data_IF_539360656227
#
_entry.id   IF_539360656227
#
_cell.length_a   1.000
_cell.length_b   1.000
_cell.length_c   1.000
_cell.angle_alpha   90.00
_cell.angle_beta   90.00
_cell.angle_gamma   90.00
#
_symmetry.space_group_name_H-M   'P 1'
#
loop_
_entity.id
_entity.type
_entity.pdbx_description
1 polymer ?
#
# COMPACT_ATOMS: atom_id res chain seq x y z
N UNK A 1 18.97 2.30 13.03
CA UNK A 1 17.81 1.90 12.36
C UNK A 1 16.85 3.03 12.64
N UNK A 2 17.50 3.92 11.94
CA UNK A 2 16.79 5.67 11.87
C UNK A 2 16.15 5.63 10.47
N UNK A 3 16.13 4.47 9.77
CA UNK A 3 15.63 4.87 8.37
C UNK A 3 13.81 4.78 8.32
N UNK A 4 13.67 3.52 9.28
CA UNK A 4 11.86 3.23 9.19
C UNK A 4 11.24 4.58 9.01
N UNK A 5 10.34 5.07 8.48
CA UNK A 5 9.22 6.14 8.65
C UNK A 5 8.51 6.01 9.94
N UNK A 6 8.44 4.38 10.87
CA UNK A 6 7.21 4.46 11.67
C UNK A 6 8.00 4.60 13.23
N UNK A 7 9.27 4.31 12.95
CA UNK A 7 10.34 5.20 14.01
C UNK A 7 10.14 6.15 14.32
N UNK A 8 9.83 7.27 13.50
CA UNK A 8 10.00 8.39 13.55
C UNK A 8 8.85 9.65 13.96
N UNK A 9 7.71 8.56 14.63
CA UNK A 9 6.54 9.14 14.74
C UNK A 9 6.81 10.60 15.74
N UNK A 10 8.12 11.05 16.56
CA UNK A 10 7.93 12.37 17.28
C UNK A 10 8.97 13.34 16.21
N UNK A 11 8.97 13.18 15.16
CA UNK A 11 9.65 14.54 14.33
C UNK A 11 8.70 15.82 14.24
N UNK A 12 9.39 17.29 15.28
CA UNK A 12 8.77 18.36 15.49
C UNK A 12 8.42 18.71 13.68
N UNK A 13 9.45 17.96 12.58
CA UNK A 13 9.12 18.52 11.26
C UNK A 13 9.62 17.73 10.25
N UNK A 14 9.04 17.58 8.87
CA UNK A 14 9.78 16.87 8.11
C UNK A 14 10.63 17.19 7.12
N UNK A 15 11.44 15.66 6.69
CA UNK A 15 13.15 15.99 6.65
C UNK A 15 13.23 16.55 5.53
N UNK A 16 14.22 17.49 5.06
CA UNK A 16 13.94 17.57 2.98
C UNK A 16 13.87 16.79 2.14
N UNK A 17 14.31 15.66 2.44
CA UNK A 17 14.85 14.25 2.15
C UNK A 17 13.02 13.85 1.41
N UNK A 18 11.68 13.61 2.30
CA UNK A 18 11.21 13.74 1.85
C UNK A 18 9.82 14.87 0.98
N UNK A 19 10.85 15.85 1.02
CA UNK A 19 10.12 16.97 0.29
C UNK A 19 10.46 16.92 -1.53
N UNK A 20 9.12 16.50 -1.86
CA UNK A 20 9.36 17.17 -3.43
C UNK A 20 9.39 17.75 -4.06
N UNK A 21 10.44 18.57 -5.01
CA UNK A 21 10.97 19.77 -5.49
C UNK A 21 9.49 20.58 -6.10
N UNK A 22 9.36 21.57 -6.56
CA UNK A 22 8.06 22.44 -6.45
C UNK A 22 7.60 22.05 -7.88
N UNK A 23 8.26 21.93 -8.89
CA UNK A 23 7.72 21.59 -9.91
C UNK A 23 7.10 19.75 -9.91
N UNK A 24 7.80 18.84 -9.00
CA UNK A 24 7.09 17.85 -9.27
C UNK A 24 6.08 17.65 -8.17
N UNK A 25 5.66 18.79 -7.16
CA UNK A 25 4.04 18.77 -6.85
C UNK A 25 3.20 18.99 -7.65
N UNK A 26 1.86 18.37 -7.32
CA UNK A 26 0.58 18.73 -8.09
C UNK A 26 0.01 19.50 -8.23
N UNK A 27 0.73 20.45 -7.33
CA UNK A 27 0.27 22.47 -7.29
C UNK A 27 -1.41 22.68 -6.86
N UNK A 28 -1.75 23.91 -6.81
CA UNK A 28 -3.22 24.34 -7.04
C UNK A 28 -4.55 23.66 -8.13
N UNK A 29 -4.05 22.48 -8.45
CA UNK A 29 -4.55 21.85 -9.25
C UNK A 29 -6.55 21.40 -8.63
N UNK A 30 -7.23 22.05 -9.04
CA UNK A 30 -8.65 21.56 -8.44
C UNK A 30 -8.87 20.12 -8.89
N UNK A 31 -8.82 18.66 -7.94
CA UNK A 31 -9.05 18.15 -8.03
C UNK A 31 -10.72 17.41 -8.18
N UNK A 32 -10.84 16.94 -9.46
CA UNK A 32 -12.38 16.21 -9.84
C UNK A 32 -12.27 15.09 -8.63
N UNK A 33 -14.02 15.50 -8.05
CA UNK A 33 -14.24 13.82 -7.23
C UNK A 33 -14.82 13.56 -8.33
N UNK A 34 -14.32 11.98 -8.40
CA UNK A 34 -14.63 10.83 -8.96
C UNK A 34 -15.98 10.07 -8.05
N UNK A 35 -16.90 10.30 -8.40
CA UNK A 35 -18.03 10.19 -7.30
C UNK A 35 -18.80 8.23 -8.62
N UNK A 36 -17.79 8.20 -9.18
CA UNK A 36 -18.64 6.54 -10.23
C UNK A 36 -17.32 5.58 -10.31
N UNK A 37 -16.82 5.70 -9.21
CA UNK A 37 -15.57 4.58 -8.96
C UNK A 37 -16.31 3.49 -9.15
N UNK A 38 -16.10 2.22 -10.06
CA UNK A 38 -16.18 1.13 -10.37
C UNK A 38 -16.67 0.05 -9.04
N UNK A 39 -17.68 -0.32 -8.51
CA UNK A 39 -18.03 -1.27 -7.23
C UNK A 39 -19.13 -2.57 -7.72
N UNK A 40 -17.65 -3.80 -7.97
CA UNK A 40 -17.81 -4.80 -8.44
C UNK A 40 -18.46 -6.48 -7.54
N UNK A 41 -19.20 -6.76 -7.89
CA UNK A 41 -20.52 -7.54 -7.33
C UNK A 41 -19.44 -8.85 -7.20
N UNK A 42 -18.93 -9.35 -6.10
CA UNK A 42 -18.38 -10.92 -6.60
C UNK A 42 -19.03 -11.85 -6.15
N UNK A 43 -20.39 -12.15 -6.04
CA UNK A 43 -21.02 -13.02 -5.07
C UNK A 43 -21.20 -13.93 -6.11
N UNK A 44 -21.68 -14.07 -7.48
CA UNK A 44 -21.84 -14.81 -8.30
C UNK A 44 -20.64 -15.73 -9.27
N UNK A 45 -19.25 -15.25 -8.79
CA UNK A 45 -18.72 -15.55 -9.86
C UNK A 45 -18.18 -16.38 -9.79
N UNK A 46 -18.40 -17.86 -8.83
CA UNK A 46 -18.04 -19.07 -9.26
C UNK A 46 -19.38 -19.54 -10.05
N UNK A 47 -20.36 -18.86 -10.55
CA UNK A 47 -21.28 -19.36 -11.14
C UNK A 47 -21.79 -18.71 -12.60
N UNK A 48 -23.08 -18.73 -12.99
CA UNK A 48 -23.71 -18.17 -14.37
C UNK A 48 -22.92 -16.78 -14.75
N UNK A 49 -23.11 -16.11 -13.39
CA UNK A 49 -22.46 -14.65 -13.96
C UNK A 49 -21.32 -14.45 -14.58
N UNK A 50 -20.45 -15.32 -14.23
CA UNK A 50 -18.98 -15.16 -14.07
C UNK A 50 -18.12 -14.39 -15.69
N UNK A 51 -19.13 -14.31 -16.66
CA UNK A 51 -18.42 -13.91 -17.54
C UNK A 51 -18.92 -12.68 -17.66
N UNK A 52 -20.20 -12.08 -17.17
CA UNK A 52 -20.50 -10.44 -17.28
C UNK A 52 -19.51 -9.72 -15.94
N UNK A 53 -19.20 -10.90 -14.90
CA UNK A 53 -18.24 -10.52 -13.54
C UNK A 53 -16.99 -9.95 -14.17
N UNK A 54 -16.10 -10.36 -14.83
CA UNK A 54 -15.33 -10.56 -15.83
C UNK A 54 -14.84 -9.98 -16.65
N UNK A 55 -16.25 -9.09 -17.49
CA UNK A 55 -16.04 -7.82 -18.03
C UNK A 55 -16.17 -6.57 -17.38
N UNK A 56 -16.93 -6.63 -16.29
CA UNK A 56 -17.07 -5.32 -15.69
C UNK A 56 -15.46 -5.09 -15.02
N UNK A 57 -14.26 -6.55 -14.21
CA UNK A 57 -12.98 -6.08 -14.34
C UNK A 57 -12.76 -5.92 -14.88
N UNK A 58 -12.54 -6.27 -16.35
CA UNK A 58 -11.78 -5.75 -17.41
C UNK A 58 -12.26 -4.35 -18.23
N UNK A 59 -13.43 -3.97 -18.24
CA UNK A 59 -14.04 -2.05 -18.11
C UNK A 59 -13.53 -1.45 -17.02
N UNK A 60 -13.54 -1.82 -16.08
CA UNK A 60 -13.07 -0.88 -14.46
C UNK A 60 -11.08 -0.76 -14.96
N UNK A 61 -10.66 -1.75 -15.24
CA UNK A 61 -9.23 -1.88 -15.31
C UNK A 61 -9.09 -1.44 -16.26
N UNK A 62 -9.50 -0.93 -17.30
CA UNK A 62 -9.34 -0.35 -18.45
C UNK A 62 -9.80 1.60 -17.99
N UNK A 63 -11.19 1.62 -17.77
CA UNK A 63 -11.56 3.01 -17.80
C UNK A 63 -11.12 3.97 -16.37
N UNK A 64 -10.79 3.01 -15.45
CA UNK A 64 -10.64 3.70 -14.14
C UNK A 64 -9.01 2.98 -13.45
N UNK A 65 -8.30 1.95 -14.19
CA UNK A 65 -7.15 1.64 -13.35
C UNK A 65 -7.18 0.36 -12.47
N UNK A 66 -8.27 0.97 -11.41
CA UNK A 66 -8.82 0.13 -9.94
C UNK A 66 -9.98 0.44 -9.74
N UNK A 67 -10.90 -0.73 -9.06
CA UNK A 67 -12.26 -0.84 -8.85
C UNK A 67 -12.64 -1.20 -7.64
N UNK A 68 -13.39 -1.12 -6.02
CA UNK A 68 -14.19 -1.66 -5.54
C UNK A 68 -14.51 -2.88 -5.68
N UNK A 69 -14.52 -3.84 -4.51
CA UNK A 69 -15.30 -5.20 -4.83
C UNK A 69 -16.15 -5.32 -3.66
N UNK A 70 -17.34 -5.94 -3.69
CA UNK A 70 -18.27 -6.40 -2.28
C UNK A 70 -18.17 -7.82 -3.10
N UNK A 71 -18.50 -8.67 -1.77
CA UNK A 71 -19.62 -10.27 -1.84
C UNK A 71 -18.29 -10.89 -2.20
N UNK A 72 -16.69 -10.59 -1.66
CA UNK A 72 -15.80 -11.13 -2.21
C UNK A 72 -15.17 -12.27 -1.41
N UNK A 73 -15.71 -12.80 -0.48
CA UNK A 73 -15.42 -14.19 0.12
C UNK A 73 -14.57 -13.49 1.43
N UNK A 74 -13.98 -12.60 1.59
CA UNK A 74 -13.17 -12.79 2.29
C UNK A 74 -14.04 -11.81 4.22
N UNK A 75 -13.84 -12.24 5.45
CA UNK A 75 -15.04 -12.46 6.30
C UNK A 75 -14.21 -10.85 6.65
N UNK A 76 -15.43 -9.59 7.31
CA UNK A 76 -14.82 -8.60 7.58
C UNK A 76 -13.94 -8.86 9.04
N UNK A 77 -14.02 -9.75 9.89
CA UNK A 77 -13.99 -10.22 11.32
C UNK A 77 -11.89 -10.71 10.75
N UNK A 78 -11.87 -11.88 9.76
CA UNK A 78 -10.32 -11.72 8.63
C UNK A 78 -9.72 -10.36 8.60
N UNK A 79 -10.42 -9.98 8.08
CA UNK A 79 -9.80 -8.31 7.30
C UNK A 79 -9.47 -7.07 8.81
N UNK A 80 -10.24 -7.35 9.33
CA UNK A 80 -10.05 -6.41 11.37
C UNK A 80 -8.78 -7.22 11.62
N UNK A 81 -8.36 -8.45 11.46
CA UNK A 81 -7.81 -9.05 12.49
C UNK A 81 -6.47 -8.84 11.86
N UNK A 82 -5.96 -8.93 10.68
CA UNK A 82 -5.24 -8.86 9.66
C UNK A 82 -4.57 -7.04 9.91
N UNK A 83 -5.74 -6.18 9.65
CA UNK A 83 -5.02 -4.82 9.85
C UNK A 83 -4.89 -4.74 11.16
N UNK A 84 -4.68 -5.21 12.18
CA UNK A 84 -4.91 -5.18 13.47
C UNK A 84 -3.17 -5.48 13.86
N UNK A 85 -2.93 -6.95 13.77
CA UNK A 85 -1.71 -7.36 13.24
C UNK A 85 -0.27 -6.69 12.17
N UNK A 86 -0.69 -6.48 11.60
CA UNK A 86 0.35 -5.30 10.77
C UNK A 86 0.52 -3.96 11.25
N UNK A 87 -1.04 -3.44 12.09
CA UNK A 87 -0.73 -2.17 13.12
C UNK A 87 0.41 -2.57 14.15
N UNK A 88 0.41 -3.93 15.08
CA UNK A 88 0.90 -4.09 15.84
C UNK A 88 2.34 -4.54 15.34
N UNK A 89 2.46 -5.02 14.23
CA UNK A 89 3.80 -5.18 13.79
C UNK A 89 4.74 -3.77 13.86
N UNK A 90 4.04 -2.86 13.14
CA UNK A 90 4.13 -1.37 12.49
C UNK A 90 4.69 -0.39 13.55
N UNK A 91 3.98 -0.96 14.95
CA UNK A 91 4.08 -0.30 16.18
C UNK A 91 5.42 -0.85 17.32
N UNK A 92 5.76 -1.72 16.63
CA UNK A 92 7.06 -2.51 17.80
C UNK A 92 8.56 -1.60 17.35
N UNK A 93 8.50 -2.09 18.97
CA UNK A 93 10.68 -1.37 18.95
C UNK A 93 11.20 -1.48 17.89
N UNK A 94 11.80 -0.30 17.50
CA UNK A 94 12.89 -0.39 16.11
C UNK A 94 14.19 -1.76 16.16
N UNK A 95 14.31 -2.09 17.58
CA UNK A 95 15.21 -3.30 17.82
C UNK A 95 14.78 -4.21 17.39
N UNK A 96 13.44 -4.86 17.98
CA UNK A 96 12.60 -5.66 16.95
C UNK A 96 12.55 -6.24 15.99
N UNK A 97 12.60 -4.69 15.47
CA UNK A 97 12.58 -5.04 13.99
C UNK A 97 13.55 -4.91 13.24
N UNK A 98 15.07 -4.84 13.73
CA UNK A 98 16.08 -5.19 13.12
C UNK A 98 16.56 -6.48 12.25
N UNK A 99 15.63 -7.94 12.80
CA UNK A 99 16.12 -8.85 12.57
C UNK A 99 15.33 -8.83 10.78
N UNK A 100 14.37 -7.89 10.30
CA UNK A 100 13.60 -8.31 9.41
C UNK A 100 13.93 -7.31 8.63
N UNK A 101 14.69 -6.01 8.89
CA UNK A 101 15.04 -5.17 7.82
C UNK A 101 15.96 -5.72 6.84
N UNK A 102 15.90 -5.04 5.76
CA UNK A 102 16.80 -5.43 4.38
C UNK A 102 16.65 -4.67 3.61
N UNK A 103 17.32 -3.88 2.92
CA UNK A 103 17.74 -3.08 1.38
C UNK A 103 17.82 -3.69 0.35
N UNK A 104 18.06 -5.64 0.89
CA UNK A 104 18.07 -6.46 -0.55
C UNK A 104 16.72 -7.08 -1.02
N UNK A 105 16.36 -6.83 -2.47
CA UNK A 105 15.70 -7.15 -2.85
C UNK A 105 15.06 -8.66 -3.01
N UNK A 106 16.06 -9.26 -2.99
CA UNK A 106 16.03 -10.79 -3.04
C UNK A 106 15.66 -11.41 -1.87
N UNK A 107 15.59 -11.03 -0.82
CA UNK A 107 15.03 -11.00 0.81
C UNK A 107 13.77 -11.33 0.53
N UNK A 108 13.28 -12.65 0.64
CA UNK A 108 11.63 -12.82 0.14
C UNK A 108 11.00 -12.66 2.04
N UNK A 109 11.28 -12.04 3.06
CA UNK A 109 10.56 -11.41 4.19
C UNK A 109 11.71 -10.49 4.45
N UNK A 110 11.26 -9.14 4.54
CA UNK A 110 11.70 -8.18 4.46
C UNK A 110 11.16 -6.88 5.10
N UNK A 111 10.82 -5.78 5.78
CA UNK A 111 11.01 -4.33 5.56
C UNK A 111 11.93 -3.48 5.24
N UNK A 112 11.12 -2.44 4.77
CA UNK A 112 12.07 -1.41 4.35
C UNK A 112 11.06 -0.62 3.87
N UNK A 113 11.99 1.07 3.84
CA UNK A 113 11.45 2.15 3.56
C UNK A 113 11.29 2.67 2.16
N UNK A 114 10.63 3.65 1.76
CA UNK A 114 10.41 4.52 0.76
C UNK A 114 10.13 3.45 -0.65
N UNK A 115 11.45 3.00 -0.88
CA UNK A 115 11.11 2.31 -2.40
C UNK A 115 12.38 0.75 -2.45
N UNK A 116 12.19 -0.05 -3.08
CA UNK A 116 13.77 -0.71 -3.07
C UNK A 116 14.87 -0.22 -3.83
N UNK A 117 14.63 1.15 -4.25
CA UNK A 117 15.93 1.84 -4.22
C UNK A 117 16.72 2.57 -3.40
N UNK A 118 15.99 3.12 -2.40
CA UNK A 118 16.00 3.73 -1.34
C UNK A 118 17.75 4.43 -1.49
N UNK A 119 18.57 3.83 -1.84
CA UNK A 119 19.61 4.68 -1.51
C UNK A 119 20.48 5.24 -3.05
N UNK A 120 18.91 5.29 -4.31
CA UNK A 120 19.60 5.92 -5.61
C UNK A 120 17.94 6.90 -5.97
N UNK A 121 17.59 7.03 -4.32
CA UNK A 121 16.20 7.75 -4.35
C UNK A 121 16.67 9.61 -4.00
N UNK A 122 16.38 10.64 -5.34
CA UNK A 122 16.61 11.97 -4.74
C UNK A 122 16.04 12.08 -3.49
N UNK A 123 14.51 12.00 -3.45
CA UNK A 123 13.19 12.22 -2.94
C UNK A 123 12.71 10.82 -2.20
N UNK A 124 12.41 10.57 -0.85
CA UNK A 124 11.98 9.26 0.05
C UNK A 124 10.70 9.82 -0.61
N UNK A 125 10.05 8.31 -0.35
CA UNK A 125 8.64 8.41 -0.14
C UNK A 125 8.41 8.24 1.19
N UNK A 126 7.27 8.82 2.01
CA UNK A 126 6.98 8.83 3.13
C UNK A 126 6.12 7.52 3.84
N UNK A 127 6.50 6.34 3.68
CA UNK A 127 6.35 5.03 4.01
C UNK A 127 7.33 3.67 4.15
N UNK A 128 6.43 2.91 5.00
CA UNK A 128 7.55 1.33 5.36
C UNK A 128 6.81 0.43 4.43
N UNK A 129 7.43 -0.72 4.29
CA UNK A 129 6.72 -1.79 3.37
C UNK A 129 7.06 -3.44 4.41
N UNK A 130 6.17 -4.30 4.47
CA UNK A 130 6.25 -5.31 4.63
C UNK A 130 5.96 -6.53 3.39
N UNK A 131 7.36 -7.00 3.19
CA UNK A 131 6.73 -8.62 1.93
C UNK A 131 6.48 -9.59 2.54
N UNK A 132 5.39 -9.65 3.05
CA UNK A 132 5.48 -11.60 3.26
C UNK A 132 5.94 -12.51 2.29
N UNK A 133 6.66 -13.43 3.72
CA UNK A 133 7.26 -14.59 2.50
C UNK A 133 6.20 -14.98 1.43
N UNK A 134 6.66 -15.49 0.45
CA UNK A 134 5.92 -16.19 -0.70
C UNK A 134 5.35 -17.35 -0.60
N UNK A 135 4.29 -17.84 -0.07
CA UNK A 135 4.01 -18.96 -0.10
C UNK A 135 4.12 -20.15 -0.49
#
# INVERSE_FOLDING_TARGET
>A
MEILVSSRCNLQSLSEKYIFPEEARPGKVAIALCESIPVIDLGDIAGHNRANIAQEILKASQEFGFFQVINHGVSKALMNDTMSVFKEVFEMPAEDLAGIYSEDPDRSCRLFTSSNSYANEDVHNWRDFLTPLPS
#
